data_IF_662017335126
#
_entry.id   IF_662017335126
#
_cell.length_a   1.000
_cell.length_b   1.000
_cell.length_c   1.000
_cell.angle_alpha   90.00
_cell.angle_beta   90.00
_cell.angle_gamma   90.00
#
_symmetry.space_group_name_H-M   'P 1'
#
loop_
_entity.id
_entity.type
_entity.pdbx_description
1 polymer ?
#
# COMPACT_ATOMS: atom_id res chain seq x y z
N UNK A 1 2.39 19.94 5.51
CA UNK A 1 2.53 20.09 4.01
C UNK A 1 1.56 18.65 3.65
N UNK A 2 0.12 18.87 3.17
CA UNK A 2 -0.47 17.42 2.93
C UNK A 2 0.28 17.01 1.49
N UNK A 3 0.51 15.76 2.15
CA UNK A 3 0.89 14.76 1.03
C UNK A 3 -0.19 14.40 0.30
N UNK A 4 -0.50 14.49 -1.36
CA UNK A 4 -1.32 14.05 -1.75
C UNK A 4 -0.86 13.21 -2.22
N UNK A 5 -2.35 12.04 -2.40
CA UNK A 5 -2.24 10.49 -2.85
C UNK A 5 -1.37 10.46 -3.85
N UNK A 6 -1.87 11.06 -5.47
CA UNK A 6 -1.58 11.05 -6.34
C UNK A 6 0.13 11.16 -6.65
N UNK A 7 0.42 12.05 -5.90
CA UNK A 7 1.94 12.42 -5.84
C UNK A 7 2.63 11.29 -4.90
N UNK A 8 2.24 10.76 -4.22
CA UNK A 8 2.82 9.48 -3.46
C UNK A 8 2.51 8.20 -4.49
N UNK A 9 1.53 7.91 -5.22
CA UNK A 9 1.82 7.00 -6.01
C UNK A 9 2.13 7.07 -7.53
N UNK A 10 2.52 8.25 -7.99
CA UNK A 10 3.85 8.87 -8.78
C UNK A 10 4.83 8.26 -8.48
N UNK A 11 5.49 8.46 -7.50
CA UNK A 11 6.59 8.36 -6.88
C UNK A 11 6.65 7.11 -6.94
N UNK A 12 5.85 6.37 -6.37
CA UNK A 12 6.28 4.80 -6.32
C UNK A 12 5.81 4.04 -7.94
N UNK A 13 5.49 4.74 -8.69
CA UNK A 13 5.05 4.06 -10.17
C UNK A 13 6.29 4.30 -10.88
N UNK A 14 7.43 5.70 -10.43
CA UNK A 14 8.43 6.30 -11.17
C UNK A 14 9.75 4.86 -10.17
N UNK A 15 9.62 4.11 -8.78
CA UNK A 15 10.37 4.21 -8.35
C UNK A 15 10.32 2.51 -8.82
N UNK A 16 9.55 1.62 -8.91
CA UNK A 16 9.01 0.71 -9.04
C UNK A 16 9.61 -0.56 -10.11
N UNK A 17 10.04 0.31 -10.88
CA UNK A 17 10.47 -0.41 -12.31
C UNK A 17 12.06 -1.21 -11.75
N UNK A 18 12.80 0.06 -11.22
CA UNK A 18 13.83 -0.62 -10.20
C UNK A 18 13.90 -1.18 -9.27
N UNK A 19 12.88 -2.49 -9.07
CA UNK A 19 12.99 -3.38 -8.34
C UNK A 19 12.25 -4.40 -8.89
N UNK A 20 11.47 -4.39 -10.34
CA UNK A 20 10.71 -5.47 -11.10
C UNK A 20 11.61 -6.68 -11.77
N UNK A 21 11.40 -7.50 -11.56
CA UNK A 21 12.38 -8.67 -12.36
C UNK A 21 11.65 -8.32 -13.72
N UNK A 22 12.34 -8.76 -14.85
CA UNK A 22 12.25 -8.94 -16.24
C UNK A 22 10.87 -9.79 -16.04
N UNK A 23 9.76 -8.88 -17.05
CA UNK A 23 8.23 -9.13 -17.98
C UNK A 23 7.77 -9.40 -16.17
N UNK A 24 8.14 -9.19 -14.80
CA UNK A 24 7.01 -8.82 -13.93
C UNK A 24 6.20 -8.01 -13.93
N UNK A 25 4.73 -8.29 -13.39
CA UNK A 25 3.65 -7.41 -13.85
C UNK A 25 3.01 -6.79 -12.42
N UNK A 26 3.11 -5.91 -12.23
CA UNK A 26 2.54 -5.35 -11.08
C UNK A 26 0.89 -5.19 -11.11
N UNK A 27 0.53 -6.04 -10.22
CA UNK A 27 -1.22 -6.40 -10.08
C UNK A 27 -1.97 -5.30 -9.00
N UNK A 28 -1.48 -5.03 -7.86
CA UNK A 28 -2.00 -4.19 -6.93
C UNK A 28 -0.88 -3.38 -6.47
N UNK A 29 -1.30 -1.86 -5.79
CA UNK A 29 0.05 -1.91 -4.48
C UNK A 29 -0.92 -0.62 -3.92
N UNK A 30 -0.42 -0.30 -2.40
CA UNK A 30 -0.84 0.59 -1.47
C UNK A 30 0.29 0.53 -0.56
N UNK A 31 0.05 2.25 -0.21
CA UNK A 31 0.58 2.91 0.82
C UNK A 31 0.11 1.88 2.29
N UNK A 32 1.00 1.87 3.01
CA UNK A 32 0.49 1.27 4.67
C UNK A 32 1.98 1.88 5.32
N UNK A 33 1.75 1.17 6.63
CA UNK A 33 2.02 2.42 7.93
C UNK A 33 2.70 0.38 8.51
N UNK A 34 3.54 0.11 9.10
CA UNK A 34 3.37 -1.14 9.64
C UNK A 34 3.72 -0.99 11.29
N UNK A 35 3.09 -1.23 12.03
CA UNK A 35 3.27 -1.38 13.51
C UNK A 35 2.11 -1.33 14.63
N UNK A 36 1.62 -0.92 15.81
CA UNK A 36 0.50 -1.05 16.53
C UNK A 36 -0.45 -0.08 15.52
N UNK A 37 -1.59 0.28 15.93
CA UNK A 37 -2.46 0.93 15.19
C UNK A 37 -2.38 2.46 15.60
N UNK A 38 -2.20 3.09 14.41
CA UNK A 38 -1.67 4.12 14.32
C UNK A 38 -2.45 5.93 15.00
N UNK A 39 -3.91 5.14 15.56
CA UNK A 39 -4.81 5.93 16.44
C UNK A 39 -4.50 5.44 17.68
N UNK A 40 -3.96 4.74 18.40
CA UNK A 40 -3.21 4.21 19.83
C UNK A 40 -2.27 4.84 19.93
N UNK A 41 -1.10 4.86 19.20
CA UNK A 41 0.11 5.63 19.58
C UNK A 41 -0.07 7.12 19.55
N UNK A 42 -0.63 7.42 18.59
CA UNK A 42 -1.41 9.00 18.77
C UNK A 42 -1.68 9.84 19.92
N UNK A 43 -2.91 8.97 20.24
CA UNK A 43 -3.57 9.38 21.48
C UNK A 43 -3.03 8.96 22.57
N UNK A 44 -2.04 8.29 22.65
CA UNK A 44 -1.05 8.00 24.68
C UNK A 44 0.12 8.74 23.97
N UNK A 45 1.05 8.55 23.77
CA UNK A 45 2.39 9.35 23.29
C UNK A 45 2.56 10.91 21.84
N UNK A 46 1.25 10.54 21.26
CA UNK A 46 1.55 11.74 19.94
C UNK A 46 3.04 11.55 18.90
N UNK A 47 3.54 12.29 18.74
CA UNK A 47 4.99 12.03 17.71
C UNK A 47 5.69 11.19 18.33
N UNK A 48 6.16 11.50 19.47
CA UNK A 48 7.53 11.19 19.94
C UNK A 48 6.64 9.26 20.31
N UNK A 49 5.80 9.04 20.31
CA UNK A 49 5.08 7.43 20.44
C UNK A 49 5.26 7.03 18.72
N UNK A 50 5.17 7.53 17.42
CA UNK A 50 5.52 7.34 16.24
C UNK A 50 7.01 7.14 16.26
N UNK A 51 7.92 8.11 16.98
CA UNK A 51 9.38 7.51 16.44
C UNK A 51 9.41 6.13 17.60
N UNK A 52 9.69 6.03 18.88
CA UNK A 52 9.95 4.95 19.42
C UNK A 52 9.61 3.76 19.53
N UNK A 53 8.15 3.69 18.91
CA UNK A 53 7.39 2.64 18.67
C UNK A 53 7.78 1.56 16.97
N UNK A 54 8.96 2.55 16.53
CA UNK A 54 9.94 1.90 15.43
C UNK A 54 8.46 2.01 14.07
N UNK A 55 7.51 2.94 14.37
CA UNK A 55 6.70 2.86 13.30
C UNK A 55 6.98 3.12 11.71
N UNK A 56 6.91 1.89 10.63
CA UNK A 56 8.36 2.26 9.47
C UNK A 56 6.75 2.07 8.29
N UNK A 57 7.07 2.70 7.28
CA UNK A 57 6.42 3.71 6.12
C UNK A 57 6.67 2.71 4.86
N UNK A 58 5.60 1.65 4.31
CA UNK A 58 5.71 0.81 3.08
C UNK A 58 4.69 1.40 1.91
N UNK A 59 5.03 1.06 1.08
CA UNK A 59 4.39 0.82 -0.38
C UNK A 59 4.64 -0.68 -0.67
N UNK A 60 3.70 -1.02 -0.26
CA UNK A 60 2.84 -2.63 -0.92
C UNK A 60 2.47 -2.71 -2.13
N UNK A 61 3.15 -3.53 -3.32
CA UNK A 61 3.07 -3.85 -4.29
C UNK A 61 2.95 -5.33 -3.95
N UNK A 62 1.94 -5.91 -5.18
CA UNK A 62 1.92 -7.46 -5.13
C UNK A 62 1.62 -7.02 -6.68
N UNK A 63 2.62 -8.27 -7.24
CA UNK A 63 2.72 -8.53 -8.89
C UNK A 63 2.29 -10.19 -8.53
N UNK A 64 2.53 -10.18 -10.27
CA UNK A 64 2.27 -11.81 -10.47
C UNK A 64 2.72 -12.84 -9.74
N UNK A 65 4.05 -12.72 -9.11
CA UNK A 65 5.21 -13.57 -8.69
C UNK A 65 5.37 -13.25 -7.20
N UNK A 66 5.41 -12.08 -6.26
CA UNK A 66 5.66 -11.59 -5.12
C UNK A 66 4.97 -10.38 -4.78
N UNK A 67 4.94 -10.88 -3.52
CA UNK A 67 4.57 -9.38 -2.61
C UNK A 67 6.07 -8.11 -2.42
N UNK A 68 6.26 -7.45 -2.39
CA UNK A 68 7.37 -6.37 -2.59
C UNK A 68 6.96 -5.13 -1.81
N UNK A 69 7.74 -4.92 -0.49
CA UNK A 69 7.49 -3.81 0.25
C UNK A 69 8.60 -2.71 0.35
N UNK A 70 8.46 -1.96 -0.26
CA UNK A 70 9.48 -0.90 -0.25
C UNK A 70 9.14 0.12 0.94
N UNK A 71 10.78 0.25 1.72
CA UNK A 71 10.64 1.21 2.68
C UNK A 71 10.20 2.58 2.00
N UNK A 72 9.57 3.94 2.51
CA UNK A 72 8.91 5.25 2.43
C UNK A 72 9.37 5.78 3.57
N UNK A 73 9.86 7.38 3.32
CA UNK A 73 10.14 7.75 4.14
C UNK A 73 9.36 8.53 4.88
N UNK A 74 9.07 8.93 6.18
CA UNK A 74 8.08 9.43 6.57
C UNK A 74 7.74 10.77 6.17
N UNK A 75 9.14 11.89 5.79
CA UNK A 75 8.27 13.65 6.04
C UNK A 75 8.29 13.16 4.27
N UNK A 76 8.60 12.49 3.27
CA UNK A 76 7.97 12.94 1.95
C UNK A 76 7.48 11.78 1.23
N UNK A 77 7.50 10.78 1.95
CA UNK A 77 6.67 9.49 1.31
C UNK A 77 6.89 8.61 0.21
N UNK A 78 8.68 9.49 -0.11
CA UNK A 78 9.53 9.15 -0.76
C UNK A 78 9.47 7.78 -1.19
N UNK A 79 9.80 6.79 -2.27
CA UNK A 79 10.46 5.43 -1.71
C UNK A 79 12.03 5.67 -1.47
N UNK A 80 12.19 4.62 0.22
CA UNK A 80 13.41 5.04 0.57
C UNK A 80 14.50 3.45 0.14
N UNK A 81 13.90 2.82 -0.96
CA UNK A 81 14.64 1.59 -0.99
C UNK A 81 14.04 0.16 -0.69
N UNK A 82 14.23 -0.86 -1.09
CA UNK A 82 13.75 -2.74 -0.90
C UNK A 82 13.64 -2.80 0.54
N UNK A 83 12.43 -2.86 1.18
CA UNK A 83 12.41 -3.35 3.06
C UNK A 83 12.61 -5.04 2.46
N UNK A 84 12.17 -5.44 2.27
CA UNK A 84 12.05 -7.03 1.81
C UNK A 84 10.51 -7.32 0.30
N UNK A 85 11.08 -8.38 -0.19
CA UNK A 85 10.73 -9.05 -0.74
C UNK A 85 10.07 -10.77 -0.66
N UNK A 86 9.02 -11.11 -0.87
CA UNK A 86 8.06 -12.74 -0.41
C UNK A 86 7.36 -13.17 -1.88
N UNK A 87 8.13 -14.24 -2.22
CA UNK A 87 7.11 -15.20 -3.00
C UNK A 87 5.63 -15.06 -2.68
N UNK A 88 4.32 -14.54 -3.71
CA UNK A 88 3.25 -14.49 -3.35
C UNK A 88 2.25 -16.31 -2.05
N UNK A 89 2.68 -17.16 -2.62
CA UNK A 89 2.40 -18.07 -2.35
C UNK A 89 2.77 -18.50 -1.32
N UNK A 90 4.01 -17.92 -0.64
CA UNK A 90 4.92 -18.16 0.92
C UNK A 90 3.81 -17.03 2.00
N UNK A 91 3.10 -16.02 1.20
CA UNK A 91 1.97 -15.17 2.45
C UNK A 91 0.81 -15.68 2.53
N UNK A 92 0.94 -15.68 3.79
CA UNK A 92 -1.02 -15.31 4.95
C UNK A 92 -1.05 -14.70 5.27
N UNK A 93 -2.32 -13.77 4.45
CA UNK A 93 -2.89 -12.59 5.13
C UNK A 93 -3.76 -12.82 6.15
N UNK A 94 -4.31 -12.37 7.41
CA UNK A 94 -5.27 -13.09 8.02
C UNK A 94 -5.39 -11.11 8.93
N UNK A 95 -6.56 -11.39 9.97
CA UNK A 95 -7.16 -10.53 10.39
C UNK A 95 -7.67 -9.37 9.40
N UNK A 96 -8.00 -9.40 8.31
CA UNK A 96 -8.90 -8.59 7.36
C UNK A 96 -9.50 -7.84 7.13
N UNK A 97 -8.90 -6.29 7.84
CA UNK A 97 -10.25 -5.54 8.32
C UNK A 97 -10.23 -4.41 7.23
N UNK A 98 -11.42 -4.32 6.21
CA UNK A 98 -11.38 -3.35 5.22
C UNK A 98 -11.87 -2.14 5.41
N UNK A 99 -13.13 -2.32 6.52
CA UNK A 99 -14.05 -0.67 6.36
C UNK A 99 -14.16 -0.34 7.84
N UNK A 100 -12.88 -0.13 8.37
CA UNK A 100 -12.90 1.31 9.61
C UNK A 100 -12.55 1.89 9.59
N UNK A 101 -13.36 3.02 10.22
CA UNK A 101 -13.92 4.29 10.08
C UNK A 101 -12.35 5.38 9.69
N UNK A 102 -10.91 5.04 10.11
CA UNK A 102 -9.69 5.62 9.98
C UNK A 102 -8.86 4.92 8.89
N UNK A 103 -8.52 4.22 9.36
CA UNK A 103 -7.32 3.12 9.59
C UNK A 103 -8.28 1.56 9.76
N UNK A 104 -7.82 1.03 8.26
CA UNK A 104 -7.87 -0.23 7.68
C UNK A 104 -6.38 -1.03 8.18
N UNK A 105 -6.42 -2.63 8.15
CA UNK A 105 -5.65 -3.44 8.71
C UNK A 105 -5.99 -5.02 8.01
N UNK A 106 -4.50 -5.34 7.89
CA UNK A 106 -4.33 -6.87 7.79
C UNK A 106 -2.89 -7.29 8.30
N UNK A 107 -2.76 -8.60 8.58
CA UNK A 107 -1.84 -9.24 9.36
C UNK A 107 -0.99 -9.74 8.03
N UNK A 108 -0.08 -9.36 7.88
CA UNK A 108 1.06 -9.90 6.92
C UNK A 108 1.82 -10.89 7.84
N UNK A 109 1.99 -11.98 7.29
CA UNK A 109 2.78 -12.93 8.30
C UNK A 109 3.53 -13.65 7.21
N UNK A 110 4.86 -13.94 7.18
CA UNK A 110 5.50 -14.84 6.48
C UNK A 110 6.29 -15.87 6.90
N UNK A 111 6.95 -16.74 6.28
CA UNK A 111 7.53 -18.02 7.10
C UNK A 111 8.72 -17.54 8.43
N UNK A 112 9.02 -18.23 9.42
CA UNK A 112 9.87 -18.06 10.31
C UNK A 112 10.13 -16.16 10.65
N UNK A 113 9.11 -15.30 10.34
CA UNK A 113 8.96 -14.21 10.71
C UNK A 113 7.64 -14.04 11.89
N UNK A 114 7.78 -13.04 12.51
CA UNK A 114 6.70 -12.36 13.34
C UNK A 114 6.05 -11.74 12.44
N UNK A 115 4.62 -12.20 12.29
CA UNK A 115 3.22 -11.65 11.34
C UNK A 115 3.63 -9.84 11.43
N UNK A 116 3.59 -9.19 10.40
CA UNK A 116 3.58 -7.54 10.52
C UNK A 116 2.29 -6.97 10.05
N UNK A 117 1.67 -6.38 11.29
CA UNK A 117 0.51 -5.25 11.22
C UNK A 117 0.88 -4.36 10.18
N UNK A 118 0.00 -4.58 8.72
CA UNK A 118 0.44 -2.81 8.07
C UNK A 118 -1.39 -2.66 7.82
N UNK A 119 -1.05 -1.22 8.32
CA UNK A 119 -2.25 -0.45 8.64
C UNK A 119 -2.64 0.43 7.35
N UNK A 120 -3.76 0.49 7.11
CA UNK A 120 -3.75 1.45 5.64
C UNK A 120 -4.69 2.55 6.36
N UNK A 121 -4.73 4.00 5.81
CA UNK A 121 -5.13 4.94 5.68
C UNK A 121 -7.10 5.20 4.78
N UNK A 122 -7.52 5.21 5.19
CA UNK A 122 -9.10 5.03 4.40
C UNK A 122 -8.95 6.05 3.21
N UNK A 123 -7.73 6.82 2.41
CA UNK A 123 -7.47 7.19 1.69
C UNK A 123 -7.08 6.08 0.46
N UNK A 124 -6.76 4.57 0.66
CA UNK A 124 -6.20 3.98 0.50
C UNK A 124 -6.48 2.66 0.55
N UNK A 125 -7.87 2.64 0.92
CA UNK A 125 -8.92 1.29 1.19
C UNK A 125 -9.15 0.53 -0.18
N UNK A 126 -9.57 1.50 -1.17
CA UNK A 126 -10.03 0.67 -2.13
C UNK A 126 -8.67 -0.01 -3.20
N UNK A 127 -7.37 0.88 -2.99
CA UNK A 127 -6.20 -0.06 -3.32
C UNK A 127 -5.85 -1.16 -2.29
N UNK A 128 -6.05 -1.03 -1.08
CA UNK A 128 -6.35 -2.52 0.17
C UNK A 128 -6.71 -3.34 -0.55
N UNK A 129 -8.04 -2.93 -0.80
CA UNK A 129 -9.03 -4.15 -1.49
C UNK A 129 -8.77 -4.84 -2.60
N UNK A 130 -7.62 -4.42 -3.51
CA UNK A 130 -7.36 -4.96 -4.23
C UNK A 130 -5.76 -5.74 -4.12
N UNK A 131 -5.42 -5.21 -3.10
CA UNK A 131 -4.10 -5.79 -2.43
C UNK A 131 -4.59 -7.39 -1.37
N UNK A 132 -5.53 -6.88 -1.18
CA UNK A 132 -6.32 -8.62 -0.68
C UNK A 132 -6.43 -9.39 -1.46
N UNK A 133 -7.36 -8.75 -2.87
CA UNK A 133 -7.68 -9.55 -3.34
C UNK A 133 -6.72 -10.25 -4.27
N UNK A 134 -5.46 -9.56 -4.41
CA UNK A 134 -4.15 -9.80 -5.31
C UNK A 134 -3.30 -11.31 -4.54
N UNK A 135 -3.45 -10.83 -3.06
CA UNK A 135 -2.94 -12.01 -2.31
C UNK A 135 -4.34 -13.07 -2.13
N UNK A 136 -5.03 -13.01 -2.91
CA UNK A 136 -6.20 -14.33 -2.83
C UNK A 136 -7.26 -14.26 -1.26
N UNK A 137 -7.22 -13.03 -0.95
CA UNK A 137 -8.32 -13.03 -0.04
C UNK A 137 -9.80 -12.86 -0.89
N UNK A 138 -10.44 -13.47 0.34
CA UNK A 138 -11.90 -14.42 0.05
C UNK A 138 -12.53 -13.48 -0.44
N UNK A 139 -12.59 -12.28 0.05
CA UNK A 139 -13.38 -10.86 0.01
C UNK A 139 -13.54 -9.97 -1.35
N UNK A 140 -13.26 -10.16 -2.20
CA UNK A 140 -12.99 -9.07 -3.37
C UNK A 140 -12.65 -10.17 -4.38
N UNK A 141 -13.77 -9.72 -5.50
CA UNK A 141 -13.49 -10.71 -6.89
C UNK A 141 -11.82 -10.13 -7.46
N UNK A 142 -11.64 -11.17 -7.88
CA UNK A 142 -10.16 -10.42 -8.60
C UNK A 142 -10.55 -9.71 -9.49
N UNK A 143 -9.96 -9.00 -10.39
CA UNK A 143 -10.06 -7.91 -11.51
C UNK A 143 -10.14 -9.41 -12.58
N UNK A 144 -10.47 -9.34 -13.76
CA UNK A 144 -10.09 -10.37 -14.65
C UNK A 144 -9.19 -10.60 -14.86
N UNK A 145 -8.43 -11.59 -15.29
CA UNK A 145 -6.89 -11.54 -15.70
C UNK A 145 -6.74 -11.17 -17.34
N UNK A 146 -5.86 -10.01 -17.41
CA UNK A 146 -5.98 -8.94 -18.77
C UNK A 146 -6.80 -8.11 -19.00
N UNK A 147 -7.49 -7.62 -17.86
CA UNK A 147 -7.74 -6.10 -17.40
C UNK A 147 -6.94 -5.36 -17.46
N UNK A 148 -6.80 -4.48 -18.84
CA UNK A 148 -6.25 -3.19 -18.45
C UNK A 148 -6.13 -2.56 -17.57
N UNK A 149 -5.16 -1.67 -16.37
CA UNK A 149 -4.79 -0.67 -15.34
C UNK A 149 -6.52 0.28 -15.63
N UNK A 150 -6.99 0.47 -14.82
CA UNK A 150 -8.02 1.43 -15.07
C UNK A 150 -7.41 2.62 -15.26
N UNK A 151 -8.06 3.36 -16.49
CA UNK A 151 -7.63 4.56 -17.06
C UNK A 151 -7.68 5.47 -16.43
N UNK A 152 -6.10 6.46 -16.33
CA UNK A 152 -6.45 7.72 -15.48
C UNK A 152 -7.17 8.55 -15.76
N UNK A 153 -8.16 9.00 -14.79
CA UNK A 153 -8.88 9.75 -14.94
C UNK A 153 -8.99 11.07 -15.78
N UNK A 154 -10.27 11.09 -16.50
CA UNK A 154 -9.78 12.09 -18.13
C UNK A 154 -9.87 13.69 -17.60
N UNK A 155 -8.70 14.11 -17.96
CA UNK A 155 -7.87 15.51 -17.48
C UNK A 155 -9.96 16.26 -17.85
N UNK A 156 -9.77 17.68 -16.93
CA UNK A 156 -11.09 18.02 -16.62
C UNK A 156 -11.67 18.98 -17.63
N UNK A 157 -12.19 19.45 -18.25
CA UNK A 157 -12.82 20.06 -19.78
C UNK A 157 -12.73 21.24 -19.32
N UNK A 158 -11.74 21.70 -20.44
CA UNK A 158 -11.10 23.21 -20.60
C UNK A 158 -12.41 24.41 -20.38
N UNK A 159 -11.64 25.09 -19.55
CA UNK A 159 -13.05 26.08 -18.63
C UNK A 159 -13.64 26.79 -20.26
N UNK A 160 -14.83 26.75 -20.21
CA UNK A 160 -15.61 27.71 -21.39
C UNK A 160 -15.06 29.04 -21.81
N UNK A 161 -14.98 29.11 -23.59
CA UNK A 161 -14.37 30.81 -23.68
C UNK A 161 -14.76 31.43 -23.12
N UNK A 162 -14.10 32.81 -22.34
CA UNK A 162 -15.11 34.01 -21.83
C UNK A 162 -15.94 34.53 -22.57
N UNK A 163 -17.04 34.73 -21.49
CA UNK A 163 -17.75 35.78 -21.88
C UNK A 163 -17.42 37.17 -21.79
#
# INVERSE_FOLDING_TARGET
>A
MAIRKETVREQFMEALPSVLEPGEQLRAGAYCVSGPSPLWIAGLLGLIGMLLFGVQYYFLAITDRRAILMKASFWTARPAGLGFSDPKDAIVISEIVTDAKLWSHLLYARPGQKPLRLNFHTWWRDEMKQVVAALGGADVPAPPPGAPPPAPPAPPPPPPPGS
#
